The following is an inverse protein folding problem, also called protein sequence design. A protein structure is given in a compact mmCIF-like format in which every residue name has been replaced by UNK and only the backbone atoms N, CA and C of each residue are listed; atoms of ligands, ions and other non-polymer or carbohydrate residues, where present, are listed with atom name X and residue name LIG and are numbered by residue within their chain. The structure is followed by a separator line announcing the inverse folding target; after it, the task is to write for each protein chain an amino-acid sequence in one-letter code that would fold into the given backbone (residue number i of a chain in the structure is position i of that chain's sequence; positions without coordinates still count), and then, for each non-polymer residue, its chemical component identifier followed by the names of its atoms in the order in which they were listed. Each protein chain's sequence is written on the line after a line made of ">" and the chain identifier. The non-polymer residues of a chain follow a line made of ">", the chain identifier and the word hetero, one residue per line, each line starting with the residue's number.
data_IF_565114516602
#
_entry.id   IF_565114516602
#
_cell.length_a   1.000
_cell.length_b   1.000
_cell.length_c   1.000
_cell.angle_alpha   90.00
_cell.angle_beta   90.00
_cell.angle_gamma   90.00
#
_symmetry.space_group_name_H-M   'P 1'
#
loop_
_entity.id
_entity.type
_entity.pdbx_description
1 polymer ?
#
# COMPACT_ATOMS: atom_id res chain seq x y z
N UNK A 1 -9.73 21.74 -21.47
CA UNK A 1 -8.21 20.96 -21.59
C UNK A 1 -8.32 20.78 -19.59
N UNK A 2 -8.43 21.60 -18.63
CA UNK A 2 -9.08 21.20 -17.36
C UNK A 2 -9.34 19.74 -17.20
N UNK A 3 -10.94 19.87 -17.95
CA UNK A 3 -12.30 18.58 -17.25
C UNK A 3 -11.45 17.40 -18.08
N UNK A 4 -10.12 17.31 -19.06
CA UNK A 4 -9.68 16.59 -19.19
C UNK A 4 -8.59 16.02 -18.32
N UNK A 5 -7.97 16.93 -17.77
CA UNK A 5 -6.90 16.52 -16.77
C UNK A 5 -7.19 16.09 -16.13
N UNK A 6 -8.71 16.67 -15.06
CA UNK A 6 -9.35 15.87 -14.02
C UNK A 6 -9.36 14.55 -13.64
N UNK A 7 -10.20 14.39 -15.36
CA UNK A 7 -10.42 12.70 -15.52
C UNK A 7 -9.44 11.82 -15.39
N UNK A 8 -8.36 12.29 -16.44
CA UNK A 8 -7.08 11.75 -16.07
C UNK A 8 -6.69 11.33 -15.13
N UNK A 9 -6.88 12.10 -13.73
CA UNK A 9 -6.16 12.15 -12.75
C UNK A 9 -6.71 11.44 -11.71
N UNK A 10 -7.87 11.33 -12.38
CA UNK A 10 -9.29 10.50 -11.54
C UNK A 10 -8.76 8.95 -12.14
N UNK A 11 -8.74 8.38 -12.97
CA UNK A 11 -8.17 7.02 -13.63
C UNK A 11 -7.01 6.75 -12.88
N UNK A 12 -5.99 7.83 -12.56
CA UNK A 12 -4.78 7.37 -12.01
C UNK A 12 -4.86 7.47 -10.30
N UNK A 13 -5.38 8.07 -9.78
CA UNK A 13 -6.35 7.82 -8.29
C UNK A 13 -6.84 6.51 -7.89
N UNK A 14 -7.67 5.95 -9.42
CA UNK A 14 -8.48 4.88 -9.08
C UNK A 14 -7.59 3.01 -9.37
N UNK A 15 -6.48 3.85 -10.63
CA UNK A 15 -5.44 2.52 -10.83
C UNK A 15 -4.57 2.53 -9.50
N UNK A 16 -3.74 3.25 -8.75
CA UNK A 16 -3.15 3.78 -7.33
C UNK A 16 -3.90 2.93 -6.70
N UNK A 17 -5.08 3.10 -6.18
CA UNK A 17 -6.19 2.23 -5.35
C UNK A 17 -6.47 1.05 -5.04
N UNK A 18 -6.54 0.65 -6.60
CA UNK A 18 -6.82 -0.69 -6.78
C UNK A 18 -5.41 -1.85 -6.73
N UNK A 19 -4.03 -1.12 -7.21
CA UNK A 19 -2.60 -2.06 -6.81
C UNK A 19 -2.60 -1.85 -5.38
N UNK A 20 -2.97 -0.56 -4.54
CA UNK A 20 -2.69 -0.73 -3.63
C UNK A 20 -3.50 -1.27 -2.46
N UNK A 21 -4.71 -1.77 -2.83
CA UNK A 21 -5.58 -2.56 -2.58
C UNK A 21 -5.33 -4.29 -2.55
N UNK A 22 -4.85 -4.58 -4.15
CA UNK A 22 -4.20 -5.94 -4.31
C UNK A 22 -3.03 -6.12 -3.33
N UNK A 23 -2.61 -5.30 -3.22
CA UNK A 23 -1.15 -5.36 -2.77
C UNK A 23 -0.51 -5.54 -1.01
N UNK A 24 -2.39 -4.42 -0.64
CA UNK A 24 -2.13 -4.75 0.86
C UNK A 24 -1.93 -5.88 1.92
N UNK A 25 -1.96 -6.61 1.12
CA UNK A 25 -2.02 -8.45 1.97
C UNK A 25 -0.29 -9.19 1.31
N UNK A 26 0.41 -8.61 0.49
CA UNK A 26 1.64 -9.00 -0.16
C UNK A 26 1.89 -10.42 0.63
N UNK A 27 2.50 -9.31 2.17
CA UNK A 27 3.21 -10.21 3.13
C UNK A 27 2.17 -10.87 3.66
N UNK A 28 1.45 -11.17 4.31
CA UNK A 28 0.45 -11.50 5.38
C UNK A 28 0.61 -13.28 5.47
N UNK A 29 0.88 -13.97 4.31
CA UNK A 29 0.68 -15.29 4.72
C UNK A 29 2.07 -15.82 4.90
N UNK A 30 3.55 -15.05 4.66
CA UNK A 30 4.62 -15.35 5.07
C UNK A 30 4.53 -15.13 6.16
N UNK A 31 3.97 -13.45 6.82
CA UNK A 31 3.98 -13.56 8.36
C UNK A 31 3.22 -14.11 8.98
N UNK A 32 2.00 -14.89 8.56
CA UNK A 32 1.33 -15.61 9.31
C UNK A 32 2.43 -17.04 9.59
N UNK A 33 3.00 -17.52 8.17
CA UNK A 33 4.15 -18.55 8.48
C UNK A 33 5.08 -18.97 9.56
N UNK A 34 5.25 -17.38 9.88
CA UNK A 34 6.51 -17.02 10.88
C UNK A 34 5.65 -17.87 12.55
N UNK A 35 4.57 -17.35 12.43
CA UNK A 35 3.67 -17.69 13.71
C UNK A 35 3.83 -19.40 13.97
N UNK A 36 3.43 -20.06 12.91
CA UNK A 36 3.71 -21.59 12.89
C UNK A 36 4.73 -22.48 13.63
N UNK A 37 5.64 -21.53 14.57
CA UNK A 37 6.67 -22.31 14.79
C UNK A 37 7.89 -23.15 14.36
N UNK A 38 7.58 -23.07 13.41
CA UNK A 38 8.64 -23.75 12.06
C UNK A 38 9.83 -23.20 11.80
N UNK A 39 9.77 -22.10 12.39
CA UNK A 39 11.22 -21.19 12.30
C UNK A 39 11.61 -20.79 13.53
N UNK A 40 12.30 -21.82 14.24
CA UNK A 40 13.04 -21.39 15.62
C UNK A 40 14.20 -20.96 15.66
N UNK A 41 14.89 -20.41 17.00
CA UNK A 41 15.93 -19.81 17.11
C UNK A 41 16.48 -18.60 17.08
N UNK A 42 17.56 -17.92 17.14
CA UNK A 42 17.63 -16.53 17.12
C UNK A 42 17.41 -15.73 15.47
N UNK A 43 18.10 -16.51 14.53
CA UNK A 43 18.11 -16.42 13.23
C UNK A 43 16.36 -16.20 12.48
N UNK A 44 15.79 -17.49 13.15
CA UNK A 44 14.30 -17.28 12.97
C UNK A 44 13.21 -15.50 13.59
N UNK A 45 13.49 -15.65 14.40
CA UNK A 45 12.91 -14.35 15.44
C UNK A 45 13.79 -13.32 14.70
N UNK A 46 14.75 -13.02 14.25
CA UNK A 46 15.25 -11.91 14.09
C UNK A 46 14.44 -11.79 12.40
N UNK A 47 14.52 -12.81 11.20
CA UNK A 47 14.00 -13.15 10.15
C UNK A 47 12.29 -12.70 10.33
N UNK A 48 11.48 -12.95 11.25
CA UNK A 48 10.34 -12.71 11.68
C UNK A 48 10.21 -10.96 12.01
N UNK A 49 11.04 -10.78 12.54
CA UNK A 49 10.57 -9.35 13.17
C UNK A 49 11.41 -8.39 12.01
N UNK A 50 12.33 -8.59 10.94
CA UNK A 50 12.46 -8.09 9.39
C UNK A 50 11.14 -8.34 8.64
N UNK A 51 10.39 -9.40 8.58
CA UNK A 51 9.18 -9.62 7.55
C UNK A 51 8.12 -8.93 8.04
N UNK A 52 7.99 -8.77 9.58
CA UNK A 52 6.73 -7.82 9.71
C UNK A 52 7.17 -6.36 9.53
N UNK A 53 8.14 -5.62 9.92
CA UNK A 53 8.92 -4.28 9.61
C UNK A 53 8.42 -4.21 7.96
N UNK A 54 9.07 -4.99 7.06
CA UNK A 54 9.02 -4.95 5.67
C UNK A 54 7.07 -4.95 5.66
N UNK A 55 6.51 -5.67 6.35
CA UNK A 55 5.31 -5.57 6.02
C UNK A 55 4.22 -4.26 6.56
N UNK A 56 5.00 -3.46 7.43
CA UNK A 56 4.37 -2.59 7.59
C UNK A 56 4.50 -1.34 6.81
N UNK A 57 6.08 -1.33 6.44
CA UNK A 57 6.66 -0.61 5.58
C UNK A 57 5.74 -0.67 4.21
N UNK A 58 5.64 -1.55 3.90
CA UNK A 58 4.67 -1.77 2.54
C UNK A 58 2.98 -1.35 2.46
N UNK A 59 2.41 -1.37 3.85
CA UNK A 59 1.48 -0.82 4.28
C UNK A 59 1.30 0.73 3.91
N UNK A 60 2.01 1.29 5.14
CA UNK A 60 2.56 2.80 5.30
C UNK A 60 2.91 3.23 3.95
N UNK A 61 3.86 2.68 2.79
CA UNK A 61 4.16 3.66 1.25
C UNK A 61 2.74 2.84 0.57
N UNK A 62 1.51 2.02 0.78
CA UNK A 62 0.50 2.49 -0.26
C UNK A 62 -0.21 2.96 0.31
N UNK A 63 -0.51 3.22 1.68
CA UNK A 63 -1.47 4.27 2.26
C UNK A 63 -0.95 5.64 1.82
N UNK A 64 0.13 6.17 1.77
CA UNK A 64 0.71 7.44 1.57
C UNK A 64 0.41 7.73 0.00
N UNK A 65 0.66 6.73 -0.91
CA UNK A 65 0.52 6.58 -2.59
C UNK A 65 -0.93 6.60 -2.40
N UNK A 66 -2.31 6.17 -1.98
CA UNK A 66 -3.50 6.45 -1.89
C UNK A 66 -3.65 7.85 -1.32
N UNK A 67 -3.31 8.63 -0.20
CA UNK A 67 -3.34 9.60 -0.05
C UNK A 67 -2.91 10.73 -0.40
N UNK A 68 -1.84 10.35 -1.34
CA UNK A 68 -1.23 11.46 -2.14
C UNK A 68 -2.43 11.51 -3.78
N UNK A 69 -2.74 10.54 -3.82
CA UNK A 69 -3.01 10.61 -5.35
C UNK A 69 -4.45 11.12 -5.19
N UNK A 70 -5.42 10.94 -4.18
CA UNK A 70 -6.83 11.43 -3.63
C UNK A 70 -6.39 12.85 -3.06
N UNK A 71 -5.62 13.34 -2.37
CA UNK A 71 -4.80 14.52 -2.18
C UNK A 71 -4.76 15.87 -3.54
N UNK A 72 -4.36 15.15 -4.62
CA UNK A 72 -3.59 15.51 -6.45
C UNK A 72 -4.77 16.19 -6.68
N UNK A 73 -5.76 14.56 -6.61
CA UNK A 73 -7.06 14.44 -7.28
C UNK A 73 -8.11 16.41 -6.57
N UNK A 74 -8.52 15.79 -5.33
CA UNK A 74 -8.97 16.96 -4.32
C UNK A 74 -8.57 18.32 -4.57
N UNK A 75 -7.35 18.84 -4.93
CA UNK A 75 -7.00 19.84 -5.21
C UNK A 75 -7.23 20.49 -6.70
N UNK A 76 -7.65 19.29 -7.74
CA UNK A 76 -8.24 20.36 -9.09
C UNK A 76 -10.00 20.94 -8.18
N UNK A 77 -9.45 21.95 -9.39
CA UNK A 77 -11.28 22.88 -9.12
C UNK A 77 -12.52 21.40 -9.36
N UNK A 78 -13.54 21.45 -8.23
CA UNK A 78 -14.54 21.18 -8.20
C UNK A 78 -15.53 22.02 -9.06
N UNK A 79 -15.97 21.64 -10.29
CA UNK A 79 -17.23 22.55 -10.62
C UNK A 79 -18.49 22.20 -9.75
N UNK A 80 -18.84 23.77 -9.70
CA UNK A 80 -20.17 23.63 -9.00
C UNK A 80 -21.37 23.07 -9.65
#
# INVERSE_FOLDING_TARGET
>A
MADLDREAMRAVAERIRRLSDEHRWALDTSCRLMDDDVWVGPAGARFGARLRADQRELRDLLTQAVHSADRRLASLPERP
#
